data_IF_580181759771
#
_entry.id   IF_580181759771
#
_cell.length_a   1.000
_cell.length_b   1.000
_cell.length_c   1.000
_cell.angle_alpha   90.00
_cell.angle_beta   90.00
_cell.angle_gamma   90.00
#
_symmetry.space_group_name_H-M   'P 1'
#
loop_
_entity.id
_entity.type
_entity.pdbx_description
1 polymer ?
#
# COMPACT_ATOMS: atom_id res chain seq x y z
N UNK A 1 4.31 0.20 -14.05
CA UNK A 1 3.96 -1.35 -13.82
C UNK A 1 2.41 -1.09 -13.16
N UNK A 2 1.63 -1.68 -13.46
CA UNK A 2 0.27 -1.71 -12.69
C UNK A 2 -0.34 -2.54 -11.96
N UNK A 3 -0.30 -1.93 -10.81
CA UNK A 3 -0.25 -3.10 -9.55
C UNK A 3 -1.87 -3.66 -9.62
N UNK A 4 -2.79 -2.49 -10.15
CA UNK A 4 -4.51 -2.49 -10.10
C UNK A 4 -4.59 -4.27 -10.55
N UNK A 5 -3.58 -4.61 -11.71
CA UNK A 5 -4.15 -5.56 -11.96
C UNK A 5 -3.73 -6.87 -11.04
N UNK A 6 -2.40 -6.75 -10.28
CA UNK A 6 -2.22 -8.06 -9.24
C UNK A 6 -3.18 -7.97 -8.19
N UNK A 7 -3.86 -6.71 -7.98
CA UNK A 7 -4.76 -6.81 -6.74
C UNK A 7 -6.27 -7.44 -7.40
N UNK A 8 -6.64 -7.09 -8.64
CA UNK A 8 -7.79 -7.48 -9.29
C UNK A 8 -7.30 -9.44 -9.51
N UNK A 9 -6.42 -9.78 -10.09
CA UNK A 9 -6.47 -11.46 -9.78
C UNK A 9 -6.32 -11.97 -8.71
N UNK A 10 -5.76 -11.55 -7.84
CA UNK A 10 -5.41 -11.72 -6.29
C UNK A 10 -6.31 -11.63 -5.55
N UNK A 11 -7.87 -11.41 -6.02
CA UNK A 11 -9.05 -10.81 -5.31
C UNK A 11 -9.65 -11.74 -4.56
N UNK A 12 -10.69 -11.50 -3.21
CA UNK A 12 -11.72 -12.36 -2.83
C UNK A 12 -12.78 -12.72 -3.58
N UNK A 13 -13.14 -12.28 -4.68
CA UNK A 13 -13.68 -12.81 -5.32
C UNK A 13 -13.21 -13.93 -6.55
N UNK A 14 -12.37 -13.53 -6.66
CA UNK A 14 -11.47 -14.75 -7.60
C UNK A 14 -11.76 -16.22 -6.72
N UNK A 15 -10.76 -16.02 -5.81
CA UNK A 15 -10.89 -16.67 -4.70
C UNK A 15 -12.59 -17.72 -4.14
N UNK A 16 -13.56 -17.10 -4.27
CA UNK A 16 -14.96 -17.02 -4.33
C UNK A 16 -15.22 -18.17 -5.25
N UNK A 17 -15.21 -17.62 -6.55
CA UNK A 17 -15.13 -18.09 -8.12
C UNK A 17 -14.36 -19.63 -8.24
N UNK A 18 -13.18 -19.78 -7.62
CA UNK A 18 -12.45 -20.95 -7.57
C UNK A 18 -13.18 -22.25 -6.93
N UNK A 19 -13.78 -21.62 -5.83
CA UNK A 19 -14.53 -22.23 -4.82
C UNK A 19 -16.06 -23.22 -4.93
N UNK A 20 -16.39 -22.19 -5.76
CA UNK A 20 -17.81 -22.11 -6.46
C UNK A 20 -17.26 -23.40 -7.89
N UNK A 21 -16.00 -23.81 -8.67
CA UNK A 21 -16.12 -24.55 -9.68
C UNK A 21 -16.13 -25.90 -9.59
N UNK A 22 -16.05 -26.55 -7.90
CA UNK A 22 -16.52 -27.69 -7.64
C UNK A 22 -14.95 -28.85 -7.91
N UNK A 23 -14.19 -28.29 -7.91
CA UNK A 23 -12.94 -28.55 -8.40
C UNK A 23 -11.86 -28.64 -7.23
N UNK A 24 -11.22 -29.86 -6.99
CA UNK A 24 -10.56 -29.70 -5.47
C UNK A 24 -9.08 -29.34 -5.55
N UNK A 25 -8.50 -29.28 -7.28
CA UNK A 25 -7.13 -28.79 -7.30
C UNK A 25 -7.46 -27.32 -7.27
N UNK A 26 -8.17 -27.00 -7.53
CA UNK A 26 -8.09 -25.20 -7.47
C UNK A 26 -7.84 -24.50 -5.83
N UNK A 27 -8.18 -25.21 -4.64
CA UNK A 27 -8.62 -25.01 -3.36
C UNK A 27 -7.53 -24.32 -2.92
N UNK A 28 -6.34 -25.09 -3.26
CA UNK A 28 -5.00 -24.28 -2.70
C UNK A 28 -4.49 -22.66 -3.26
N UNK A 29 -4.81 -22.69 -4.87
CA UNK A 29 -4.89 -21.54 -5.47
C UNK A 29 -5.97 -20.34 -4.75
N UNK A 30 -7.21 -20.77 -4.69
CA UNK A 30 -8.25 -20.11 -3.89
C UNK A 30 -7.89 -19.84 -2.64
N UNK A 31 -6.68 -20.22 -1.78
CA UNK A 31 -6.61 -20.19 -0.22
C UNK A 31 -5.52 -19.09 -0.79
N UNK A 32 -4.73 -19.13 -1.35
CA UNK A 32 -3.67 -18.23 -1.69
C UNK A 32 -4.11 -16.61 -2.42
N UNK A 33 -5.12 -17.06 -3.00
CA UNK A 33 -5.68 -15.65 -3.63
C UNK A 33 -6.49 -14.63 -1.88
N UNK A 34 -7.09 -15.12 -1.48
CA UNK A 34 -8.06 -15.04 -0.04
C UNK A 34 -6.85 -14.29 0.66
N UNK A 35 -6.04 -15.23 1.01
CA UNK A 35 -4.89 -14.62 2.08
C UNK A 35 -3.71 -14.12 1.65
N UNK A 36 -3.47 -13.48 0.23
CA UNK A 36 -3.06 -12.46 -0.09
C UNK A 36 -3.85 -11.26 -0.02
N UNK A 37 -5.35 -11.29 -0.40
CA UNK A 37 -5.96 -10.44 -0.33
C UNK A 37 -6.37 -9.84 0.60
N UNK A 38 -6.31 -10.82 1.67
CA UNK A 38 -7.21 -10.40 3.48
C UNK A 38 -5.61 -9.38 3.48
N UNK A 39 -4.18 -9.69 3.48
CA UNK A 39 -2.86 -9.24 3.84
C UNK A 39 -3.02 -8.02 3.17
N UNK A 40 -3.00 -7.72 1.82
CA UNK A 40 -3.31 -6.56 1.31
C UNK A 40 -4.20 -5.64 2.19
N UNK A 41 -5.45 -5.80 2.20
CA UNK A 41 -6.28 -4.92 2.81
C UNK A 41 -6.16 -4.59 3.85
N UNK A 42 -5.47 -5.48 4.64
CA UNK A 42 -5.28 -4.99 6.60
C UNK A 42 -4.28 -4.23 6.31
N UNK A 43 -3.16 -4.55 5.30
CA UNK A 43 -1.88 -3.03 4.91
C UNK A 43 -2.22 -1.93 4.93
N UNK A 44 -3.45 -2.03 3.68
CA UNK A 44 -3.79 -0.53 2.97
C UNK A 44 -4.85 0.11 3.70
N UNK A 45 -4.80 0.17 4.70
CA UNK A 45 -6.29 0.86 5.65
C UNK A 45 -5.81 2.25 5.17
N UNK A 46 -7.01 2.84 4.44
CA UNK A 46 -6.72 5.10 4.15
C UNK A 46 -7.90 5.14 4.78
N UNK A 47 -8.80 4.85 5.43
CA UNK A 47 -10.12 6.36 5.26
C UNK A 47 -10.78 5.01 6.85
N UNK A 48 -11.31 6.12 7.76
CA UNK A 48 -12.13 5.90 8.63
C UNK A 48 -13.27 5.30 8.32
N UNK A 49 -13.88 5.27 6.95
CA UNK A 49 -15.53 4.70 6.88
C UNK A 49 -15.34 4.40 5.55
N UNK A 50 -14.28 3.68 4.92
CA UNK A 50 -14.46 3.05 4.00
C UNK A 50 -14.64 1.25 4.23
N UNK A 51 -14.37 0.66 5.09
CA UNK A 51 -14.91 -0.41 5.81
C UNK A 51 -16.07 -0.47 5.99
N UNK A 52 -16.81 0.53 6.12
CA UNK A 52 -18.42 0.59 6.23
C UNK A 52 -19.43 0.67 4.61
N UNK A 53 -18.57 1.69 3.82
CA UNK A 53 -19.37 1.60 2.51
C UNK A 53 -19.03 0.24 1.47
N UNK A 54 -17.65 -0.30 1.75
CA UNK A 54 -17.66 -1.45 1.44
C UNK A 54 -17.84 -2.73 1.95
N UNK A 55 -18.34 -2.70 2.90
CA UNK A 55 -18.57 -4.07 3.98
C UNK A 55 -17.66 -4.95 4.08
N UNK A 56 -16.12 -4.28 4.31
CA UNK A 56 -15.15 -4.83 4.34
C UNK A 56 -13.71 -4.74 5.87
N UNK A 57 -14.41 -6.00 6.58
CA UNK A 57 -13.56 -5.30 7.88
C UNK A 57 -12.22 -5.48 7.85
N UNK A 58 -11.50 -5.90 6.91
CA UNK A 58 -10.25 -5.91 6.84
C UNK A 58 -9.67 -5.28 6.60
N UNK A 59 -10.61 -4.02 6.20
CA UNK A 59 -10.30 -2.58 5.90
C UNK A 59 -10.34 -1.53 7.05
N UNK A 60 -10.72 -1.84 8.06
CA UNK A 60 -11.00 -1.16 9.34
C UNK A 60 -9.64 -0.39 10.22
N UNK A 61 -10.33 0.49 10.43
CA UNK A 61 -8.39 1.59 10.93
C UNK A 61 -8.61 0.72 12.31
N UNK A 62 -7.10 0.47 12.86
CA UNK A 62 -6.94 -0.13 13.71
C UNK A 62 -6.48 0.95 15.15
N UNK A 63 -7.61 0.68 15.74
CA UNK A 63 -8.07 1.58 16.96
C UNK A 63 -7.67 0.51 18.15
N UNK A 64 -6.79 -0.28 18.25
CA UNK A 64 -6.17 -0.89 19.51
C UNK A 64 -5.47 -2.20 19.40
N UNK A 65 -4.36 -2.04 20.12
CA UNK A 65 -3.12 -2.59 20.03
C UNK A 65 -3.39 -4.61 19.56
N UNK A 66 -4.63 -4.86 20.73
CA UNK A 66 -4.66 -6.37 20.67
C UNK A 66 -5.67 -6.76 19.50
N UNK A 67 -5.82 -5.82 18.44
CA UNK A 67 -6.71 -5.35 16.92
C UNK A 67 -6.79 -7.16 16.61
N UNK A 68 -8.06 -7.87 16.14
CA UNK A 68 -7.92 -9.34 15.52
C UNK A 68 -7.19 -9.14 14.44
N UNK A 69 -7.08 -8.40 13.14
CA UNK A 69 -6.45 -8.10 11.84
C UNK A 69 -4.60 -8.46 12.10
N UNK A 70 -4.70 -7.61 13.43
CA UNK A 70 -2.89 -8.04 13.73
C UNK A 70 -2.52 -9.37 14.23
N UNK A 71 -3.32 -10.14 14.80
CA UNK A 71 -3.35 -11.08 15.46
C UNK A 71 -3.27 -12.23 14.19
N UNK A 72 -4.31 -12.06 13.30
CA UNK A 72 -4.68 -12.42 12.31
C UNK A 72 -3.50 -12.64 11.02
N UNK A 73 -2.59 -11.75 10.53
CA UNK A 73 -1.65 -11.22 10.51
C UNK A 73 -0.37 -11.89 10.64
N UNK A 74 -0.12 -11.84 12.19
CA UNK A 74 1.02 -13.26 12.76
C UNK A 74 0.58 -14.59 12.41
N UNK A 75 -0.50 -15.06 13.14
CA UNK A 75 -1.00 -16.23 13.74
C UNK A 75 -1.46 -17.20 12.25
N UNK A 76 -2.21 -16.26 11.95
CA UNK A 76 -2.58 -17.36 10.26
C UNK A 76 -1.73 -16.61 8.94
N UNK A 77 -1.56 -15.54 8.62
CA UNK A 77 -1.17 -15.32 7.47
C UNK A 77 0.59 -15.31 7.54
N UNK A 78 1.34 -15.70 8.23
CA UNK A 78 2.49 -15.94 8.26
C UNK A 78 2.99 -17.63 8.55
N UNK A 79 1.91 -18.00 9.13
CA UNK A 79 1.69 -19.35 9.49
C UNK A 79 1.20 -20.20 7.93
N UNK A 80 0.55 -19.91 7.73
CA UNK A 80 0.18 -19.96 6.63
C UNK A 80 1.36 -20.59 5.33
N UNK A 81 1.95 -19.38 5.09
CA UNK A 81 3.25 -19.56 4.38
C UNK A 81 4.46 -20.00 4.67
N UNK A 82 4.35 -20.28 6.31
CA UNK A 82 5.78 -21.10 6.66
C UNK A 82 4.76 -22.75 6.63
N UNK A 83 3.75 -22.90 7.15
CA UNK A 83 3.22 -24.27 6.26
C UNK A 83 3.25 -24.62 5.07
N UNK A 84 3.29 -23.50 3.93
CA UNK A 84 3.47 -23.96 2.63
C UNK A 84 4.78 -24.32 2.75
N UNK A 85 5.70 -23.32 3.27
CA UNK A 85 6.88 -24.01 3.03
C UNK A 85 7.81 -25.15 3.10
N UNK A 86 6.99 -25.30 4.68
CA UNK A 86 7.25 -26.89 4.81
C UNK A 86 6.68 -28.20 4.26
N UNK A 87 5.28 -27.75 3.95
CA UNK A 87 4.64 -28.86 2.54
C UNK A 87 5.99 -28.96 1.57
N UNK A 88 6.37 -27.74 1.20
CA UNK A 88 7.37 -27.76 -0.03
C UNK A 88 8.72 -28.57 0.38
N UNK A 89 8.98 -28.57 1.47
CA UNK A 89 10.28 -29.09 1.68
C UNK A 89 10.17 -30.51 2.13
N UNK A 90 9.05 -30.92 3.15
CA UNK A 90 8.60 -32.04 3.38
C UNK A 90 7.82 -33.39 1.89
N UNK A 91 7.44 -32.46 1.09
CA UNK A 91 6.96 -33.19 0.13
C UNK A 91 7.68 -34.65 -1.01
N UNK A 92 6.74 -35.40 -0.76
CA UNK A 92 7.51 -36.64 -1.38
C UNK A 92 7.96 -36.60 -3.07
N UNK A 93 8.62 -37.03 -3.09
CA UNK A 93 9.07 -36.97 -5.11
C UNK A 93 10.46 -36.78 -5.00
N UNK A 94 11.11 -37.30 -6.17
CA UNK A 94 12.45 -36.58 -6.52
C UNK A 94 12.56 -35.14 -7.09
N UNK A 95 12.36 -34.57 -6.34
CA UNK A 95 12.63 -32.93 -6.78
C UNK A 95 13.91 -32.49 -6.82
N UNK A 96 14.43 -31.98 -7.69
CA UNK A 96 15.27 -30.94 -7.52
C UNK A 96 15.53 -30.05 -6.50
N UNK A 97 16.01 -29.26 -6.67
CA UNK A 97 16.23 -27.79 -6.11
C UNK A 97 15.61 -26.72 -6.67
N UNK A 98 16.03 -26.37 -7.70
CA UNK A 98 15.41 -25.75 -8.40
C UNK A 98 13.77 -25.80 -9.32
N UNK A 99 13.42 -27.16 -9.16
CA UNK A 99 12.23 -27.24 -8.77
C UNK A 99 11.46 -27.31 -7.68
N UNK A 100 11.97 -27.92 -6.10
CA UNK A 100 11.45 -26.90 -5.27
C UNK A 100 11.35 -25.39 -5.24
N UNK A 101 11.84 -24.75 -5.61
CA UNK A 101 11.82 -23.24 -5.57
C UNK A 101 11.19 -22.56 -6.24
N UNK A 102 10.67 -23.60 -7.63
CA UNK A 102 9.62 -23.29 -8.00
C UNK A 102 8.51 -23.51 -7.70
N UNK A 103 8.03 -24.09 -6.92
CA UNK A 103 6.50 -24.79 -5.79
C UNK A 103 6.51 -23.88 -4.86
N UNK A 104 7.22 -22.55 -4.63
CA UNK A 104 7.32 -21.47 -3.32
C UNK A 104 7.47 -20.20 -3.76
N UNK A 105 7.47 -19.06 -2.99
CA UNK A 105 7.74 -18.01 -2.95
C UNK A 105 9.28 -18.17 -3.13
N UNK A 106 9.36 -16.61 -4.19
CA UNK A 106 11.00 -16.39 -4.35
C UNK A 106 11.65 -16.20 -2.46
N UNK A 107 12.90 -16.42 -2.28
CA UNK A 107 13.22 -16.59 -0.99
C UNK A 107 12.98 -14.75 -0.49
N UNK A 108 13.38 -13.93 -1.89
CA UNK A 108 12.83 -12.17 -1.49
C UNK A 108 11.55 -11.97 -0.91
N UNK A 109 10.91 -12.53 -1.18
CA UNK A 109 8.87 -12.26 -1.29
C UNK A 109 9.34 -12.67 0.18
N UNK A 110 9.17 -14.20 0.53
CA UNK A 110 9.12 -14.44 2.10
C UNK A 110 9.78 -13.87 2.83
N UNK A 111 11.14 -13.52 2.58
CA UNK A 111 11.95 -12.43 3.73
C UNK A 111 10.86 -10.97 3.48
N UNK A 112 10.63 -10.28 2.78
CA UNK A 112 10.13 -9.24 2.69
C UNK A 112 8.55 -9.63 3.62
N UNK A 113 7.69 -10.24 3.29
CA UNK A 113 6.48 -10.31 3.74
C UNK A 113 6.84 -10.80 5.28
N UNK A 114 7.54 -11.48 6.18
CA UNK A 114 8.10 -11.29 7.09
C UNK A 114 8.28 -9.94 8.32
N UNK A 115 9.21 -9.19 7.19
CA UNK A 115 9.56 -8.27 7.64
C UNK A 115 8.31 -7.44 7.73
N UNK A 116 7.56 -7.13 6.74
CA UNK A 116 6.72 -6.47 6.38
C UNK A 116 5.64 -6.73 7.70
N UNK A 117 4.82 -7.70 7.92
CA UNK A 117 3.94 -8.84 8.85
C UNK A 117 4.61 -7.64 10.11
N UNK A 118 5.96 -8.22 10.63
CA UNK A 118 6.81 -7.67 12.31
C UNK A 118 6.43 -6.05 12.19
N UNK A 119 7.03 -5.78 11.18
CA UNK A 119 7.14 -3.90 11.57
C UNK A 119 5.79 -3.55 11.60
N UNK A 120 4.95 -3.91 10.58
CA UNK A 120 3.47 -3.66 10.80
C UNK A 120 3.11 -3.13 12.10
N UNK A 121 3.28 -4.79 12.78
CA UNK A 121 2.20 -4.90 13.66
C UNK A 121 3.15 -4.01 15.04
N UNK A 122 4.30 -4.09 15.05
CA UNK A 122 4.99 -3.14 16.48
C UNK A 122 4.64 -1.89 15.56
N UNK A 123 5.22 -1.08 14.72
CA UNK A 123 4.58 0.18 14.00
C UNK A 123 3.69 0.71 14.90
N UNK A 124 2.14 -0.18 14.48
CA UNK A 124 0.89 0.03 14.76
C UNK A 124 0.75 0.27 16.35
N UNK A 125 1.10 -1.06 17.12
CA UNK A 125 1.03 -0.96 18.31
C UNK A 125 1.65 0.14 18.80
N UNK A 126 2.90 0.27 18.70
CA UNK A 126 3.81 1.71 19.24
C UNK A 126 3.13 3.10 19.02
N UNK A 127 2.71 3.37 17.86
CA UNK A 127 1.64 4.17 17.47
C UNK A 127 0.17 4.57 18.52
N UNK A 128 -0.56 3.33 18.73
CA UNK A 128 -1.57 3.36 19.52
C UNK A 128 -1.01 3.43 20.93
N UNK A 129 0.26 3.05 21.25
CA UNK A 129 0.60 3.16 22.73
C UNK A 129 1.32 4.68 23.20
N UNK A 130 1.12 5.54 21.98
CA UNK A 130 1.79 6.95 22.35
C UNK A 130 -0.13 7.88 22.04
N UNK A 131 -0.96 6.94 22.43
CA UNK A 131 -2.09 7.94 22.25
C UNK A 131 -2.74 8.35 21.13
N UNK A 132 -2.15 7.65 20.17
CA UNK A 132 -3.12 7.81 18.84
C UNK A 132 -4.25 6.79 19.14
N UNK A 133 -5.38 7.69 18.43
CA UNK A 133 -6.70 7.42 18.51
C UNK A 133 -7.22 6.22 17.51
N UNK A 134 -6.41 5.86 16.41
CA UNK A 134 -6.61 4.95 15.28
C UNK A 134 -5.02 5.30 14.50
N UNK A 135 -4.79 4.14 13.96
CA UNK A 135 -3.78 3.99 13.14
C UNK A 135 -4.26 3.95 11.32
N UNK A 136 -3.95 4.32 10.37
CA UNK A 136 -4.20 4.14 8.79
C UNK A 136 -3.28 4.13 8.21
N UNK A 137 -2.97 2.83 8.36
CA UNK A 137 -1.59 1.87 7.54
C UNK A 137 -1.31 2.10 6.26
N UNK A 138 -1.89 2.89 5.17
CA UNK A 138 -1.53 3.05 3.59
C UNK A 138 -0.95 4.28 4.15
N UNK A 139 -0.64 4.88 5.41
CA UNK A 139 0.41 6.10 5.58
C UNK A 139 2.41 5.06 5.22
N UNK A 140 2.07 4.12 5.49
CA UNK A 140 3.39 3.16 5.92
C UNK A 140 4.01 3.04 4.53
N UNK A 141 2.63 2.90 3.46
CA UNK A 141 3.26 2.76 1.87
C UNK A 141 4.36 3.81 0.90
N UNK A 142 4.81 3.35 0.24
CA UNK A 142 5.37 4.79 -0.87
C UNK A 142 4.72 4.88 -2.02
N UNK A 143 3.46 5.05 -1.91
CA UNK A 143 2.80 5.46 -2.90
C UNK A 143 2.59 6.83 -3.09
N UNK A 144 2.43 7.63 -2.02
CA UNK A 144 2.56 9.26 -2.09
C UNK A 144 3.91 9.70 -2.94
N UNK A 145 5.13 8.61 -2.57
CA UNK A 145 6.62 8.94 -3.18
C UNK A 145 6.51 8.39 -4.29
N UNK A 146 5.43 7.77 -5.29
CA UNK A 146 5.23 7.05 -6.34
C UNK A 146 4.48 8.60 -7.22
N UNK A 147 3.10 8.89 -6.74
CA UNK A 147 2.51 9.70 -6.99
C UNK A 147 3.60 10.63 -7.62
N UNK A 148 4.36 11.56 -6.35
CA UNK A 148 5.12 12.59 -6.02
C UNK A 148 6.18 12.18 -7.75
N UNK A 149 6.50 11.36 -8.49
CA UNK A 149 7.30 11.25 -8.92
C UNK A 149 6.84 10.59 -10.42
N UNK A 150 5.08 10.41 -10.14
CA UNK A 150 4.05 10.82 -11.60
C UNK A 150 4.12 12.24 -11.54
N UNK A 151 4.01 12.82 -10.55
CA UNK A 151 4.05 14.55 -11.13
C UNK A 151 5.08 15.30 -11.81
N UNK A 152 6.28 14.59 -11.11
CA UNK A 152 7.44 15.07 -11.52
C UNK A 152 8.07 14.86 -13.58
N UNK A 153 7.32 13.70 -13.76
CA UNK A 153 7.23 13.07 -14.92
C UNK A 153 6.43 14.43 -15.86
N UNK A 154 4.92 13.74 -15.37
CA UNK A 154 4.21 14.95 -15.98
C UNK A 154 4.31 16.44 -16.21
N UNK A 155 4.86 16.66 -15.26
CA UNK A 155 5.47 18.33 -16.06
C UNK A 155 6.76 18.53 -17.11
N UNK A 156 7.02 17.33 -17.17
CA UNK A 156 8.00 17.27 -18.50
C UNK A 156 7.14 17.55 -19.99
N UNK A 157 6.02 16.85 -19.99
CA UNK A 157 5.04 16.90 -21.23
C UNK A 157 5.21 15.45 -21.84
N UNK A 158 6.00 15.69 -22.44
CA UNK A 158 6.73 14.39 -23.58
C UNK A 158 8.21 14.04 -23.18
N UNK A 159 8.48 14.78 -21.88
CA UNK A 159 10.00 14.63 -21.29
C UNK A 159 10.15 13.83 -20.30
N UNK A 160 9.66 12.61 -20.24
CA UNK A 160 9.43 11.47 -19.27
C UNK A 160 10.63 11.08 -18.67
N UNK A 161 11.47 11.24 -18.70
CA UNK A 161 12.69 11.21 -18.24
C UNK A 161 13.65 12.57 -18.07
N UNK A 162 13.42 13.40 -16.98
CA UNK A 162 13.90 14.35 -16.80
C UNK A 162 15.48 14.48 -16.03
N UNK A 163 16.30 15.22 -16.57
CA UNK A 163 17.52 15.45 -15.88
C UNK A 163 17.54 15.98 -14.68
N UNK A 164 18.50 15.85 -13.49
CA UNK A 164 18.75 16.43 -12.48
C UNK A 164 18.60 17.59 -12.32
N UNK A 165 18.76 17.86 -13.32
CA UNK A 165 18.52 20.01 -13.02
C UNK A 165 16.89 20.32 -13.81
N UNK A 166 16.44 19.82 -14.58
CA UNK A 166 15.00 19.37 -14.57
C UNK A 166 14.10 19.42 -13.23
N UNK A 167 14.38 18.24 -12.60
CA UNK A 167 13.90 17.48 -11.80
C UNK A 167 13.89 19.05 -10.66
N UNK A 168 14.83 19.08 -10.60
CA UNK A 168 14.99 20.36 -8.92
C UNK A 168 14.09 21.59 -9.86
N UNK A 169 14.28 22.20 -10.66
CA UNK A 169 13.35 23.11 -11.37
C UNK A 169 11.42 22.78 -10.91
N UNK A 170 11.59 21.47 -11.55
CA UNK A 170 10.41 20.80 -11.58
C UNK A 170 9.23 20.66 -9.89
N UNK A 171 10.80 20.12 -9.01
CA UNK A 171 10.48 20.05 -7.41
C UNK A 171 9.89 21.64 -7.11
N UNK A 172 10.51 22.58 -7.38
CA UNK A 172 10.23 24.07 -7.15
C UNK A 172 8.97 24.32 -7.06
N UNK A 173 8.61 23.96 -9.02
CA UNK A 173 7.01 24.26 -9.20
C UNK A 173 6.39 23.85 -8.58
N UNK A 174 6.35 22.24 -8.24
CA UNK A 174 5.39 21.44 -7.14
C UNK A 174 5.21 21.92 -6.25
N UNK A 175 6.18 22.47 -5.38
CA UNK A 175 6.12 23.03 -4.29
C UNK A 175 5.35 24.72 -4.25
N UNK A 176 5.81 25.47 -5.24
CA UNK A 176 4.76 26.43 -4.86
C UNK A 176 3.40 26.46 -6.03
N UNK A 177 2.72 25.07 -6.47
CA UNK A 177 2.00 24.91 -6.74
C UNK A 177 1.03 24.85 -5.84
N UNK A 178 1.75 23.67 -4.87
CA UNK A 178 1.14 23.67 -3.59
C UNK A 178 0.56 24.13 -2.46
N UNK A 179 1.26 25.19 -2.72
CA UNK A 179 1.02 26.93 -1.75
C UNK A 179 0.07 27.33 -2.45
N UNK A 180 0.25 27.64 -3.94
CA UNK A 180 -0.41 28.69 -4.45
C UNK A 180 -1.87 28.49 -4.92
N UNK A 181 -2.17 27.09 -5.29
CA UNK A 181 -3.17 26.37 -5.76
C UNK A 181 -3.23 24.73 -5.54
N UNK A 182 -4.29 24.28 -4.67
CA UNK A 182 -3.48 22.29 -4.72
C UNK A 182 -4.35 21.92 -6.01
N UNK A 183 -3.26 21.18 -6.80
CA UNK A 183 -3.36 21.16 -8.63
C UNK A 183 -4.22 19.81 -8.24
N UNK A 184 -5.60 20.55 -8.97
CA UNK A 184 -7.30 20.32 -9.23
C UNK A 184 -7.28 19.05 -10.65
N UNK A 185 -6.06 19.10 -11.43
CA UNK A 185 -6.22 17.80 -12.49
C UNK A 185 -4.73 17.49 -12.80
N UNK A 186 -3.94 16.27 -12.56
CA UNK A 186 -3.01 15.30 -13.41
C UNK A 186 -3.86 14.22 -13.80
N UNK A 187 -3.11 13.39 -15.07
CA UNK A 187 -3.83 12.48 -15.44
C UNK A 187 -3.61 10.76 -14.30
N UNK A 188 -3.36 11.29 -13.24
CA UNK A 188 -3.49 10.32 -12.26
C UNK A 188 -4.95 10.76 -11.24
N UNK A 189 -5.97 10.10 -11.36
CA UNK A 189 -7.52 10.17 -10.94
C UNK A 189 -7.34 10.99 -9.53
N UNK A 190 -8.29 12.26 -9.49
CA UNK A 190 -8.47 12.96 -8.02
C UNK A 190 -8.38 11.65 -6.91
N UNK A 191 -7.11 12.68 -6.21
CA UNK A 191 -7.31 11.84 -4.44
C UNK A 191 -7.21 13.09 -3.39
N UNK A 192 -7.56 14.26 -4.51
CA UNK A 192 -7.14 15.65 -3.11
C UNK A 192 -8.50 16.10 -3.35
N UNK A 193 -9.10 17.15 -2.22
CA UNK A 193 -10.40 17.52 -1.93
C UNK A 193 -9.74 19.04 -2.79
N UNK A 194 -10.84 19.70 -3.49
CA UNK A 194 -10.63 21.24 -3.84
C UNK A 194 -10.19 22.09 -2.92
N UNK A 195 -10.19 22.33 -1.56
CA UNK A 195 -10.06 23.27 -0.36
C UNK A 195 -8.42 23.72 -0.37
N UNK A 196 -8.32 24.71 -0.34
CA UNK A 196 -6.76 25.06 -0.48
C UNK A 196 -6.58 24.93 1.13
N UNK A 197 -5.47 24.17 1.49
CA UNK A 197 -5.39 24.00 2.96
C UNK A 197 -5.10 25.28 3.80
N UNK A 198 -4.86 26.08 3.38
CA UNK A 198 -4.51 27.72 4.37
C UNK A 198 -5.62 29.03 3.66
N UNK A 199 -6.29 29.64 4.65
CA UNK A 199 -6.71 30.92 3.78
C UNK A 199 -5.29 31.89 3.22
N UNK A 200 -5.11 32.15 2.16
CA UNK A 200 -4.29 32.99 1.95
C UNK A 200 -4.70 34.68 2.53
N UNK A 201 -4.03 35.09 3.09
CA UNK A 201 -4.33 36.56 3.68
C UNK A 201 -4.94 38.08 2.18
N UNK A 202 -5.60 38.53 2.06
CA UNK A 202 -5.35 39.58 1.29
C UNK A 202 -4.67 40.60 1.34
N UNK A 203 -3.62 40.87 2.59
CA UNK A 203 -3.28 41.95 3.53
C UNK A 203 -2.00 42.28 2.87
N UNK A 204 -1.74 43.12 2.00
CA UNK A 204 -0.55 43.74 1.22
C UNK A 204 0.35 43.62 2.32
N UNK A 205 1.41 42.73 1.19
CA UNK A 205 2.64 42.61 1.91
C UNK A 205 3.41 43.73 2.53
N UNK A 206 4.04 43.69 3.47
CA UNK A 206 4.86 45.14 4.36
C UNK A 206 6.03 45.39 3.14
N UNK A 207 5.98 46.11 2.94
CA UNK A 207 7.37 47.31 2.00
C UNK A 207 8.70 46.65 2.87
N UNK A 208 9.47 46.14 2.12
CA UNK A 208 10.88 45.76 2.85
C UNK A 208 11.35 47.05 2.35
N UNK A 209 11.52 47.47 3.66
CA UNK A 209 12.07 48.90 3.92
C UNK A 209 13.83 48.64 3.46
N UNK A 210 14.13 49.43 2.43
CA UNK A 210 15.45 49.50 2.13
C UNK A 210 16.52 49.97 3.06
N UNK A 211 17.61 49.29 3.87
CA UNK A 211 18.71 49.74 4.65
C UNK A 211 19.17 50.72 3.96
N UNK A 212 19.86 51.64 4.46
CA UNK A 212 19.73 52.94 4.18
C UNK A 212 21.49 52.69 4.55
#
# INVERSE_FOLDING_TARGET
MKVKLSVQVLSRTVSTCLLESDDPSVVGTAMFCQMVNDFFDCSNVRSLREHQLKRNDRIKPYESPDDEHLVWMKNTFLKYLEDWKESVATRKGSYTTGEREKMFLSRQTYEGFKITVHSHIEAIKFLLSIEFSYVLSERFLQDVLEDYFGHQRTLGGRSDNPSAEQFRYNDRTLAAQRDIAPSVSGNTGGRYGKDKWYTVSDEPLKKRKKKK
#
